data_IF_860766126513
#
_entry.id   IF_860766126513
#
_cell.length_a   1.000
_cell.length_b   1.000
_cell.length_c   1.000
_cell.angle_alpha   90.00
_cell.angle_beta   90.00
_cell.angle_gamma   90.00
#
_symmetry.space_group_name_H-M   'P 1'
#
loop_
_entity.id
_entity.type
_entity.pdbx_description
1 polymer ?
#
# COMPACT_ATOMS: atom_id res chain seq x y z
N UNK A 1 37.77 -20.68 -24.25
CA UNK A 1 37.31 -21.37 -24.21
C UNK A 1 36.32 -21.58 -22.78
N UNK A 2 36.24 -20.65 -21.82
CA UNK A 2 36.05 -20.68 -20.66
C UNK A 2 34.33 -20.70 -20.78
N UNK A 3 33.66 -21.65 -20.50
CA UNK A 3 31.80 -21.36 -20.14
C UNK A 3 31.45 -21.28 -18.71
N UNK A 4 31.11 -20.03 -18.74
CA UNK A 4 30.61 -19.54 -17.80
C UNK A 4 29.46 -19.98 -17.13
N UNK A 5 29.56 -21.03 -16.09
CA UNK A 5 28.08 -21.85 -15.93
C UNK A 5 27.12 -20.37 -15.48
N UNK A 6 26.07 -20.96 -14.84
CA UNK A 6 24.84 -20.01 -13.99
C UNK A 6 25.23 -19.72 -12.85
N UNK A 7 24.99 -18.65 -12.52
CA UNK A 7 25.29 -18.48 -11.32
C UNK A 7 23.64 -18.80 -10.60
N UNK A 8 23.82 -19.67 -9.67
CA UNK A 8 22.66 -20.18 -8.18
C UNK A 8 22.67 -18.83 -7.06
N UNK A 9 21.02 -18.41 -7.96
CA UNK A 9 20.49 -17.46 -6.84
C UNK A 9 20.67 -17.69 -5.35
N UNK A 10 20.37 -17.44 -3.98
CA UNK A 10 20.00 -17.80 -2.73
C UNK A 10 19.74 -18.90 -2.54
N UNK A 11 20.49 -20.46 -1.82
CA UNK A 11 19.31 -20.86 -1.41
C UNK A 11 18.21 -21.01 -0.86
N UNK A 12 17.19 -21.55 -1.68
CA UNK A 12 15.78 -22.43 -1.16
C UNK A 12 15.86 -23.09 -0.21
N UNK A 13 15.90 -22.79 1.22
CA UNK A 13 15.70 -24.10 2.23
C UNK A 13 14.14 -24.27 2.38
N UNK A 14 14.22 -25.42 2.01
CA UNK A 14 13.26 -26.52 2.17
C UNK A 14 12.73 -27.11 3.57
N UNK A 15 11.28 -26.52 4.34
CA UNK A 15 11.17 -27.31 5.51
C UNK A 15 9.63 -28.42 5.34
N UNK A 16 9.98 -29.82 5.29
CA UNK A 16 8.78 -30.64 5.42
C UNK A 16 7.79 -30.46 6.63
N UNK A 17 6.57 -29.64 6.33
CA UNK A 17 5.85 -29.59 7.43
C UNK A 17 4.48 -30.40 7.63
N UNK A 18 4.26 -31.20 6.92
CA UNK A 18 3.36 -32.11 6.92
C UNK A 18 3.42 -33.51 6.48
N UNK A 19 3.58 -34.54 7.03
CA UNK A 19 3.38 -36.38 5.63
C UNK A 19 2.18 -36.34 6.36
N UNK A 20 0.93 -36.37 5.16
CA UNK A 20 -0.19 -37.07 4.88
C UNK A 20 -0.54 -38.57 3.75
N UNK A 21 -0.49 -39.45 5.08
CA UNK A 21 -0.48 -40.92 4.25
C UNK A 21 -1.78 -40.62 3.67
N UNK A 22 -2.06 -41.19 2.42
CA UNK A 22 -3.10 -41.25 1.74
C UNK A 22 -4.01 -43.10 2.44
N UNK A 23 -5.22 -43.08 1.72
CA UNK A 23 -6.20 -44.58 2.34
C UNK A 23 -5.74 -45.61 1.64
N UNK A 24 -4.49 -45.36 0.27
CA UNK A 24 -4.40 -46.05 -1.06
C UNK A 24 -2.73 -46.80 -0.24
N UNK A 25 -2.01 -45.56 0.36
CA UNK A 25 -0.89 -46.52 0.99
C UNK A 25 0.04 -45.36 0.18
N UNK A 26 -0.49 -44.31 -0.19
CA UNK A 26 0.28 -43.19 -0.64
C UNK A 26 0.75 -42.22 0.25
N UNK A 27 2.38 -41.76 -0.18
CA UNK A 27 2.79 -40.86 0.80
C UNK A 27 2.38 -39.06 -0.17
N UNK A 28 1.15 -38.79 0.31
CA UNK A 28 1.27 -37.06 0.04
C UNK A 28 2.30 -36.36 0.37
N UNK A 29 3.13 -36.03 0.12
CA UNK A 29 3.95 -34.74 0.42
C UNK A 29 3.98 -33.69 0.01
N UNK A 30 3.11 -32.77 1.17
CA UNK A 30 2.72 -31.35 0.99
C UNK A 30 4.03 -30.44 1.52
N UNK A 31 4.73 -29.75 0.18
CA UNK A 31 5.99 -29.43 0.82
C UNK A 31 4.98 -27.66 0.27
N UNK A 32 4.65 -27.33 1.55
CA UNK A 32 4.44 -25.75 2.48
C UNK A 32 6.17 -25.02 1.95
N UNK A 33 6.46 -24.53 0.67
CA UNK A 33 7.39 -23.78 0.84
C UNK A 33 7.00 -22.84 1.88
N UNK A 34 7.81 -22.87 3.18
CA UNK A 34 8.18 -22.01 3.62
C UNK A 34 9.13 -21.07 3.27
N UNK A 35 8.60 -19.58 2.67
CA UNK A 35 9.32 -18.63 2.43
C UNK A 35 10.03 -18.36 3.64
N UNK A 36 11.14 -18.55 4.05
CA UNK A 36 11.94 -18.03 5.46
C UNK A 36 12.07 -16.49 5.09
N UNK A 37 11.15 -15.87 5.63
CA UNK A 37 11.41 -14.44 6.34
C UNK A 37 11.41 -13.71 4.95
N UNK A 38 10.72 -13.44 4.55
CA UNK A 38 10.39 -12.50 2.76
C UNK A 38 9.78 -11.23 3.25
N UNK A 39 10.68 -10.33 3.39
CA UNK A 39 10.04 -8.90 3.62
C UNK A 39 8.86 -8.74 2.50
N UNK A 40 7.92 -8.21 3.30
CA UNK A 40 6.40 -8.15 3.03
C UNK A 40 6.48 -6.56 2.42
N UNK A 41 5.14 -6.16 1.64
CA UNK A 41 5.07 -4.77 1.35
C UNK A 41 3.50 -5.04 1.67
N UNK A 42 3.08 -3.65 2.42
CA UNK A 42 1.51 -3.42 2.68
C UNK A 42 1.44 -2.07 2.28
N UNK A 43 0.35 -1.89 0.82
CA UNK A 43 -0.04 -0.57 0.11
C UNK A 43 -1.40 -0.43 1.06
N UNK A 44 -1.72 0.79 1.67
CA UNK A 44 -2.94 1.03 2.30
C UNK A 44 -3.50 2.15 1.25
N UNK A 45 -4.88 1.48 1.30
CA UNK A 45 -5.61 2.65 0.08
C UNK A 45 -6.78 3.26 1.03
N UNK A 46 -7.66 3.96 0.34
CA UNK A 46 -8.85 4.34 0.85
C UNK A 46 -9.54 6.10 0.76
N UNK A 47 -10.24 6.21 0.54
CA UNK A 47 -10.86 7.74 0.30
C UNK A 47 -10.20 9.02 0.92
N UNK A 48 -10.08 9.86 0.13
CA UNK A 48 -9.64 11.14 1.34
C UNK A 48 -10.22 10.99 2.19
N UNK A 49 -9.51 11.80 3.55
CA UNK A 49 -10.15 11.76 5.17
C UNK A 49 -10.41 10.15 5.77
N UNK A 50 -10.13 9.50 5.14
CA UNK A 50 -10.53 8.25 5.54
C UNK A 50 -9.56 7.48 6.52
N UNK A 51 -8.30 8.52 6.62
CA UNK A 51 -7.60 8.14 7.95
C UNK A 51 -6.36 7.08 7.74
N UNK A 52 -5.88 6.82 6.35
CA UNK A 52 -4.32 6.51 5.68
C UNK A 52 -3.29 6.95 6.57
N UNK A 53 -3.17 8.21 6.46
CA UNK A 53 -1.92 8.92 7.32
C UNK A 53 -1.82 8.68 8.80
N UNK A 54 -2.74 8.32 9.61
CA UNK A 54 -3.16 8.26 10.77
C UNK A 54 -2.51 6.44 11.00
N UNK A 55 -3.28 5.61 10.08
CA UNK A 55 -2.16 4.66 10.05
C UNK A 55 -1.28 4.84 9.52
N UNK A 56 -0.82 5.27 8.94
CA UNK A 56 0.65 5.18 8.58
C UNK A 56 1.76 5.92 9.59
N UNK A 57 1.18 6.94 10.33
CA UNK A 57 1.51 7.16 11.61
C UNK A 57 2.06 6.20 12.60
N UNK A 58 1.08 6.10 12.62
CA UNK A 58 0.93 4.42 13.71
C UNK A 58 2.17 3.32 13.46
N UNK A 59 1.93 2.62 11.99
CA UNK A 59 3.73 1.84 11.77
C UNK A 59 4.72 2.57 11.86
N UNK A 60 4.71 3.74 11.24
CA UNK A 60 6.39 4.85 11.24
C UNK A 60 6.51 4.93 12.89
N UNK A 61 5.50 5.14 14.04
CA UNK A 61 5.97 5.18 14.98
C UNK A 61 6.66 3.55 15.91
N UNK A 62 6.11 2.47 14.61
CA UNK A 62 6.74 0.78 15.01
C UNK A 62 7.58 1.08 14.55
N UNK A 63 8.98 2.02 14.13
CA UNK A 63 9.82 1.62 12.73
C UNK A 63 9.43 0.92 11.46
N UNK A 64 8.51 1.17 11.23
CA UNK A 64 8.02 0.64 10.14
C UNK A 64 8.64 1.38 9.13
N UNK A 65 9.46 1.93 7.85
CA UNK A 65 9.27 2.46 6.69
C UNK A 65 8.16 3.09 5.98
N UNK A 66 7.92 3.90 5.66
CA UNK A 66 6.68 4.42 5.26
C UNK A 66 7.04 5.32 4.11
N UNK A 67 6.37 5.14 3.17
CA UNK A 67 6.85 5.67 1.42
C UNK A 67 5.29 6.23 0.80
N UNK A 68 5.61 7.73 0.58
CA UNK A 68 3.79 8.08 0.00
C UNK A 68 4.16 8.50 -1.22
N UNK A 69 3.10 7.66 -2.10
CA UNK A 69 3.07 7.78 -3.38
C UNK A 69 2.43 9.73 -3.53
N UNK A 70 1.50 10.16 -2.52
CA UNK A 70 1.18 11.43 -2.68
C UNK A 70 2.78 12.13 -2.39
N UNK A 71 3.66 12.14 -1.69
CA UNK A 71 4.82 12.84 -1.52
C UNK A 71 5.59 12.72 -2.88
N UNK A 72 5.52 11.88 -3.75
CA UNK A 72 6.23 11.98 -5.45
C UNK A 72 5.36 13.07 -5.89
N UNK A 73 4.30 13.14 -6.03
CA UNK A 73 3.26 14.61 -6.30
C UNK A 73 3.59 15.49 -6.16
N UNK A 74 3.94 16.02 -4.54
CA UNK A 74 4.24 16.98 -3.98
C UNK A 74 5.57 17.23 -4.20
N UNK A 75 6.45 16.46 -4.35
CA UNK A 75 7.80 17.23 -5.22
C UNK A 75 7.63 17.38 -6.61
N UNK A 76 7.27 17.27 -7.19
CA UNK A 76 6.95 17.79 -8.75
C UNK A 76 6.32 18.91 -8.39
N UNK A 77 5.14 18.99 -7.71
CA UNK A 77 4.72 20.44 -7.34
C UNK A 77 5.49 21.47 -7.00
N UNK A 78 6.40 21.27 -6.31
CA UNK A 78 7.49 21.97 -5.93
C UNK A 78 8.75 22.35 -7.11
N UNK A 79 9.11 20.82 -7.57
CA UNK A 79 10.28 21.08 -8.54
C UNK A 79 9.35 21.78 -9.70
N UNK A 80 8.22 21.97 -10.19
CA UNK A 80 7.40 23.15 -10.80
C UNK A 80 7.61 24.23 -9.97
N UNK A 81 7.80 24.53 -9.04
CA UNK A 81 7.40 25.44 -8.73
C UNK A 81 6.33 26.10 -8.17
N UNK A 82 4.83 25.27 -8.54
CA UNK A 82 3.38 25.96 -8.91
C UNK A 82 3.14 26.15 -6.54
N UNK A 83 2.20 27.30 -6.77
CA UNK A 83 1.63 27.25 -5.98
C UNK A 83 0.60 26.29 -5.52
N UNK A 84 0.69 26.04 -3.97
CA UNK A 84 -0.34 24.96 -3.82
C UNK A 84 -1.19 25.77 -3.45
N UNK A 85 -2.67 24.95 -4.27
CA UNK A 85 -4.40 25.32 -4.23
C UNK A 85 -5.39 24.11 -3.92
N UNK A 86 -6.00 24.35 -3.88
CA UNK A 86 -6.72 22.90 -3.60
C UNK A 86 -7.28 22.58 -5.15
N UNK A 87 -6.73 21.22 -5.31
CA UNK A 87 -6.66 20.56 -6.47
C UNK A 87 -5.40 20.53 -7.35
N UNK A 88 -4.51 21.57 -7.07
CA UNK A 88 -3.13 21.04 -7.74
C UNK A 88 -2.68 19.96 -7.98
N UNK A 89 -1.90 19.39 -6.57
CA UNK A 89 -1.66 17.67 -6.70
C UNK A 89 -2.76 16.92 -7.47
N UNK A 90 -4.06 17.13 -7.09
CA UNK A 90 -4.62 16.08 -8.05
C UNK A 90 -4.62 16.77 -9.57
N UNK A 91 -4.13 17.37 -10.14
CA UNK A 91 -4.01 17.91 -11.26
C UNK A 91 -2.57 17.59 -11.64
N UNK A 92 -1.32 17.63 -10.88
CA UNK A 92 -0.18 17.12 -11.75
C UNK A 92 -0.15 15.50 -11.43
N UNK A 93 -0.95 14.88 -10.92
CA UNK A 93 -1.03 13.86 -10.54
C UNK A 93 -1.98 13.05 -11.68
N UNK A 94 -3.11 14.02 -12.56
CA UNK A 94 -3.49 13.17 -13.49
C UNK A 94 -2.48 13.74 -14.64
N UNK A 95 -1.76 14.44 -14.99
CA UNK A 95 -1.00 14.90 -15.87
C UNK A 95 0.22 14.20 -15.74
N UNK A 96 0.75 13.78 -14.55
CA UNK A 96 2.07 12.49 -14.51
C UNK A 96 1.55 11.01 -15.26
N UNK A 97 0.13 10.80 -14.67
CA UNK A 97 -0.57 9.49 -15.23
C UNK A 97 -0.37 9.73 -17.03
N UNK A 98 -1.08 10.98 -17.34
CA UNK A 98 -1.46 11.35 -18.81
C UNK A 98 -0.28 10.66 -19.57
N UNK A 99 0.71 11.91 -19.23
CA UNK A 99 2.35 11.74 -19.53
C UNK A 99 3.03 10.59 -20.01
N UNK A 100 3.17 9.56 -18.56
CA UNK A 100 3.58 8.65 -18.55
C UNK A 100 3.06 7.01 -17.73
N UNK A 101 2.02 7.31 -17.70
CA UNK A 101 0.99 6.03 -18.05
C UNK A 101 0.22 6.14 -16.33
N UNK A 102 -0.68 5.13 -16.11
CA UNK A 102 -1.79 5.08 -15.04
C UNK A 102 -1.25 4.08 -13.55
N UNK A 103 0.20 3.78 -13.79
CA UNK A 103 0.71 3.10 -13.26
C UNK A 103 2.43 4.16 -12.92
N UNK A 104 2.86 5.40 -13.20
CA UNK A 104 4.00 5.77 -13.28
C UNK A 104 4.07 5.94 -11.53
N UNK A 105 3.34 6.51 -10.57
CA UNK A 105 3.57 6.85 -9.02
C UNK A 105 4.40 5.15 -8.58
N UNK A 106 3.10 4.32 -9.13
CA UNK A 106 3.85 2.63 -8.55
C UNK A 106 5.42 2.33 -9.39
N UNK A 107 5.59 2.76 -10.25
CA UNK A 107 6.97 2.31 -10.88
C UNK A 107 7.97 2.91 -10.45
N UNK A 108 7.77 4.38 -10.24
CA UNK A 108 8.75 5.34 -9.71
C UNK A 108 9.24 5.12 -8.14
N UNK A 109 8.29 4.48 -7.56
CA UNK A 109 8.04 4.33 -6.09
C UNK A 109 8.93 3.00 -5.45
N UNK A 110 8.63 1.96 -6.42
CA UNK A 110 9.04 0.25 -6.46
C UNK A 110 10.73 0.08 -5.86
N UNK A 111 11.34 0.97 -6.67
CA UNK A 111 12.78 0.11 -6.22
C UNK A 111 13.38 1.22 -4.72
N UNK A 112 12.41 2.09 -4.58
CA UNK A 112 13.01 2.73 -3.33
C UNK A 112 12.24 1.63 -2.17
N UNK A 113 11.20 1.29 -2.31
CA UNK A 113 10.55 -0.19 -1.62
C UNK A 113 11.33 -1.02 -1.18
N UNK A 114 12.08 -1.53 -2.49
CA UNK A 114 12.90 -2.86 -2.51
C UNK A 114 14.38 -2.55 -1.79
N UNK A 115 14.96 -1.32 -1.43
CA UNK A 115 15.74 -0.52 -0.74
C UNK A 115 15.68 -0.85 0.52
N UNK A 116 14.38 -0.44 0.75
CA UNK A 116 13.98 -0.82 2.22
C UNK A 116 14.04 -1.84 2.52
N UNK A 117 13.09 -3.20 1.66
CA UNK A 117 12.99 -4.07 2.31
C UNK A 117 14.31 -4.81 2.26
N UNK A 118 15.58 -4.72 2.12
CA UNK A 118 16.94 -5.18 2.47
C UNK A 118 17.63 -5.01 3.41
N UNK A 119 16.79 -4.01 4.75
CA UNK A 119 17.10 -3.89 5.98
C UNK A 119 15.95 -3.82 6.71
N UNK A 120 14.46 -4.50 6.48
CA UNK A 120 13.00 -4.06 7.30
C UNK A 120 12.44 -5.21 6.54
N UNK A 121 11.70 -5.78 7.61
CA UNK A 121 10.60 -7.10 6.98
C UNK A 121 9.66 -6.72 6.68
N UNK A 122 9.03 -5.20 7.47
CA UNK A 122 8.00 -4.59 6.63
C UNK A 122 7.97 -3.29 5.97
N UNK A 123 7.24 -3.20 4.42
CA UNK A 123 7.42 -1.46 4.41
C UNK A 123 6.23 -1.52 3.93
N UNK A 124 5.48 0.12 4.31
CA UNK A 124 4.31 0.90 4.24
C UNK A 124 4.26 1.61 2.78
N UNK A 125 3.98 1.06 1.57
CA UNK A 125 3.19 2.33 0.93
C UNK A 125 2.16 3.12 1.37
N UNK A 126 2.10 4.34 1.28
CA UNK A 126 0.53 5.02 1.32
C UNK A 126 0.11 5.45 0.34
N UNK A 127 -1.09 5.68 0.23
CA UNK A 127 -1.22 6.66 -0.87
C UNK A 127 -2.00 5.40 -2.16
N UNK A 128 -2.17 4.32 -2.11
CA UNK A 128 -2.24 3.52 -3.80
C UNK A 128 -3.89 4.33 -3.67
N UNK A 129 -4.00 4.11 -5.30
CA UNK A 129 -5.38 4.96 -5.16
C UNK A 129 -5.84 4.25 -6.32
N UNK A 130 -5.31 3.37 -7.40
CA UNK A 130 -5.81 2.83 -8.51
C UNK A 130 -5.55 1.37 -9.43
N UNK A 131 -6.10 0.67 -10.08
CA UNK A 131 -6.18 -0.47 -10.09
C UNK A 131 -4.46 -0.98 -11.10
N UNK A 132 -4.25 0.37 -11.86
CA UNK A 132 -2.93 0.02 -12.02
C UNK A 132 -1.82 -0.09 -11.63
N UNK A 133 -1.45 1.02 -10.29
CA UNK A 133 -0.89 0.58 -9.36
C UNK A 133 -0.28 -0.89 -8.49
N UNK A 134 -1.73 -1.57 -8.26
CA UNK A 134 -1.81 -2.37 -8.06
C UNK A 134 -1.38 -3.68 -8.43
N UNK A 135 -1.68 -3.46 -9.91
CA UNK A 135 -0.89 -4.68 -10.58
C UNK A 135 0.67 -4.57 -10.63
N UNK A 136 0.55 -3.47 -11.14
CA UNK A 136 2.74 -3.53 -10.84
C UNK A 136 3.33 -3.32 -9.27
N UNK A 137 2.52 -3.50 -8.27
CA UNK A 137 3.08 -4.08 -6.98
C UNK A 137 2.76 -5.29 -6.75
N UNK A 138 1.62 -5.67 -7.17
CA UNK A 138 2.23 -7.57 -7.22
C UNK A 138 2.42 -8.18 -7.87
N UNK A 139 2.96 -7.29 -9.33
CA UNK A 139 3.60 -8.53 -10.29
C UNK A 139 5.03 -8.19 -9.59
N UNK A 140 5.59 -7.45 -8.75
CA UNK A 140 6.62 -6.89 -8.63
C UNK A 140 7.06 -8.04 -7.22
N UNK A 141 5.86 -7.83 -6.14
CA UNK A 141 6.30 -8.59 -5.01
C UNK A 141 5.06 -9.77 -4.84
N UNK A 142 4.55 -10.01 -5.90
CA UNK A 142 3.41 -10.99 -5.64
C UNK A 142 3.24 -11.71 -4.43
N UNK A 143 3.28 -13.28 -3.74
CA UNK A 143 2.44 -13.10 -2.74
C UNK A 143 3.08 -12.60 -1.01
N UNK A 144 3.62 -11.43 -1.04
CA UNK A 144 4.61 -10.43 -0.31
C UNK A 144 4.16 -9.43 -0.30
N UNK A 145 2.78 -9.32 -1.30
CA UNK A 145 2.47 -7.96 -1.80
C UNK A 145 1.10 -7.98 -0.71
N UNK A 146 0.29 -6.81 0.05
CA UNK A 146 -0.92 -7.12 0.64
C UNK A 146 -1.61 -5.73 0.79
N UNK A 147 -2.86 -5.68 0.25
CA UNK A 147 -3.63 -4.22 0.15
C UNK A 147 -4.17 -4.32 1.47
N UNK A 148 -4.71 -3.03 1.85
CA UNK A 148 -5.48 -2.48 3.23
C UNK A 148 -5.62 -1.35 3.08
N UNK A 149 -7.47 -1.58 3.08
CA UNK A 149 -7.98 -0.40 3.05
C UNK A 149 -8.49 0.25 4.29
N UNK A 150 -8.49 1.46 4.21
CA UNK A 150 -9.10 2.34 5.86
C UNK A 150 -10.39 2.89 5.02
N UNK A 151 -11.82 2.86 5.62
CA UNK A 151 -13.13 3.68 5.36
C UNK A 151 -13.44 4.38 6.49
N UNK A 152 -14.09 5.34 6.22
CA UNK A 152 -15.27 6.03 6.70
C UNK A 152 -15.91 6.62 5.72
N UNK A 153 -17.45 7.07 6.74
CA UNK A 153 -18.26 7.41 5.77
C UNK A 153 -18.07 8.82 5.15
N UNK A 154 -18.53 9.40 4.07
CA UNK A 154 -18.34 10.93 3.36
C UNK A 154 -18.92 11.74 3.91
N UNK A 155 -19.45 11.68 5.68
CA UNK A 155 -19.80 13.02 6.46
C UNK A 155 -18.38 13.29 7.80
N UNK A 156 -18.00 11.83 7.95
CA UNK A 156 -16.83 11.63 8.94
C UNK A 156 -15.21 12.15 7.95
N UNK A 157 -15.42 11.90 6.75
CA UNK A 157 -14.27 12.20 5.88
C UNK A 157 -14.29 13.26 5.82
N UNK A 158 -15.44 13.93 5.36
CA UNK A 158 -15.41 15.68 5.36
C UNK A 158 -15.30 16.55 6.26
N UNK A 159 -15.70 15.88 7.60
CA UNK A 159 -15.49 16.71 8.83
C UNK A 159 -14.12 16.79 9.32
N UNK A 160 -13.36 15.44 9.23
CA UNK A 160 -11.86 15.44 8.98
C UNK A 160 -10.96 16.31 8.46
N UNK A 161 -11.46 16.23 6.90
CA UNK A 161 -10.95 17.17 6.15
C UNK A 161 -10.79 18.69 6.64
N UNK A 162 -12.06 19.38 7.08
CA UNK A 162 -12.14 20.72 7.55
C UNK A 162 -11.08 21.13 8.12
N UNK A 163 -11.34 19.72 9.70
CA UNK A 163 -10.69 20.07 10.61
C UNK A 163 -9.01 20.13 10.84
N UNK A 164 -8.39 19.62 9.34
CA UNK A 164 -6.98 19.11 9.27
C UNK A 164 -6.67 20.96 8.42
N UNK A 165 -7.08 21.17 7.66
CA UNK A 165 -7.01 22.57 7.34
C UNK A 165 -5.87 22.57 6.55
N UNK A 166 -5.64 21.57 5.73
CA UNK A 166 -4.25 21.45 4.14
C UNK A 166 -4.84 22.50 3.25
N UNK A 167 -3.70 23.21 2.67
CA UNK A 167 -3.76 24.12 1.42
C UNK A 167 -4.51 22.93 0.27
N UNK A 168 -4.66 21.66 0.29
CA UNK A 168 -5.61 21.07 -1.14
C UNK A 168 -7.05 20.82 -0.53
N UNK A 169 -7.15 21.22 0.62
CA UNK A 169 -8.68 20.70 1.33
C UNK A 169 -10.04 20.69 0.82
N UNK A 170 -9.88 22.12 0.41
CA UNK A 170 -11.21 23.24 -0.04
C UNK A 170 -12.54 23.41 0.94
N UNK A 171 -13.06 23.55 0.02
CA UNK A 171 -14.56 23.74 0.41
C UNK A 171 -15.41 21.84 0.41
N UNK A 172 -16.51 21.94 0.25
CA UNK A 172 -17.30 20.57 0.25
C UNK A 172 -17.33 20.18 -1.14
N UNK A 173 -17.49 21.15 -2.48
CA UNK A 173 -17.35 21.11 -3.47
C UNK A 173 -15.99 20.33 -4.05
N UNK A 174 -15.25 20.89 -3.73
CA UNK A 174 -13.17 20.52 -3.85
C UNK A 174 -13.55 18.98 -3.22
N UNK A 175 -13.92 18.87 -2.18
CA UNK A 175 -14.09 17.58 -1.35
C UNK A 175 -14.85 16.44 -2.79
N UNK A 176 -16.02 17.17 -3.33
CA UNK A 176 -16.59 15.69 -3.89
C UNK A 176 -15.69 15.86 -5.47
N UNK A 177 -15.20 16.68 -5.74
CA UNK A 177 -14.44 16.95 -6.85
C UNK A 177 -13.24 15.44 -6.96
N UNK A 178 -12.78 15.89 -5.82
CA UNK A 178 -11.80 14.45 -5.56
C UNK A 178 -12.05 13.68 -5.54
N UNK A 179 -12.99 13.41 -4.23
CA UNK A 179 -13.74 11.98 -4.64
C UNK A 179 -14.29 11.02 -6.25
N UNK A 180 -14.99 12.10 -6.41
CA UNK A 180 -15.26 12.16 -8.27
C UNK A 180 -14.23 11.63 -9.36
N UNK A 181 -13.11 12.07 -8.97
CA UNK A 181 -11.35 11.62 -9.68
C UNK A 181 -10.74 10.76 -8.91
N UNK A 182 -10.78 10.29 -7.84
CA UNK A 182 -9.94 9.09 -7.49
C UNK A 182 -10.90 7.99 -7.90
N UNK A 183 -12.39 8.25 -7.14
CA UNK A 183 -13.17 6.90 -7.97
C UNK A 183 -12.90 6.66 -9.77
N UNK A 184 -12.45 7.46 -10.26
CA UNK A 184 -12.39 7.37 -11.45
C UNK A 184 -10.75 6.67 -11.95
N UNK A 185 -10.09 6.50 -11.04
CA UNK A 185 -8.60 5.65 -11.31
C UNK A 185 -8.92 3.99 -10.45
N UNK A 186 -9.76 3.91 -10.09
CA UNK A 186 -10.65 2.50 -9.66
C UNK A 186 -10.30 2.47 -8.12
N UNK A 187 -10.15 3.69 -7.49
CA UNK A 187 -10.09 3.48 -5.91
C UNK A 187 -10.85 2.57 -5.20
N UNK A 188 -12.65 2.89 -5.43
CA UNK A 188 -13.10 1.91 -4.96
C UNK A 188 -13.37 0.50 -4.98
N UNK A 189 -12.42 -0.44 -6.37
CA UNK A 189 -12.50 -1.41 -6.88
C UNK A 189 -11.24 -1.48 -5.71
N UNK A 190 -10.32 -1.19 -5.77
CA UNK A 190 -9.07 -1.40 -4.84
C UNK A 190 -9.50 -1.91 -3.14
N UNK A 191 -10.43 -1.01 -3.16
CA UNK A 191 -10.93 -0.67 -1.50
C UNK A 191 -11.96 -1.92 -1.32
N UNK A 192 -12.58 -2.42 -2.46
CA UNK A 192 -13.51 -3.40 -2.17
C UNK A 192 -13.01 -4.73 -2.26
N UNK A 193 -11.81 -4.84 -2.97
CA UNK A 193 -10.40 -5.84 -3.62
C UNK A 193 -9.37 -5.85 -1.98
N UNK A 194 -9.34 -5.38 -1.40
CA UNK A 194 -8.06 -5.34 -0.46
C UNK A 194 -8.26 -6.54 0.66
N UNK A 195 -6.77 -7.10 0.98
CA UNK A 195 -6.76 -8.11 1.64
C UNK A 195 -7.30 -7.93 3.38
N UNK A 196 -7.19 -6.84 3.50
CA UNK A 196 -7.50 -5.85 4.90
C UNK A 196 -8.53 -5.37 4.59
N UNK A 197 -9.34 -4.60 5.57
CA UNK A 197 -10.09 -3.38 5.87
C UNK A 197 -10.19 -2.87 7.42
N UNK A 198 -9.90 -1.92 7.50
CA UNK A 198 -10.25 -1.34 9.16
C UNK A 198 -11.26 0.10 9.21
N UNK A 199 -12.26 0.01 9.11
CA UNK A 199 -13.27 0.85 9.61
C UNK A 199 -12.79 1.86 10.93
N UNK A 200 -12.80 3.15 10.18
CA UNK A 200 -12.46 4.27 10.76
C UNK A 200 -13.40 5.12 11.26
N UNK A 201 -14.67 4.74 11.53
CA UNK A 201 -16.10 5.30 11.84
C UNK A 201 -16.15 5.79 13.24
N UNK A 202 -15.11 5.64 13.86
CA UNK A 202 -14.65 5.85 15.54
C UNK A 202 -13.87 6.89 15.86
N UNK A 203 -13.33 6.77 17.20
CA UNK A 203 -12.94 8.09 17.84
C UNK A 203 -11.06 7.31 17.27
N UNK A 204 -10.11 8.57 17.50
CA UNK A 204 -8.66 8.58 17.05
C UNK A 204 -8.20 7.40 17.58
N UNK A 205 -8.64 7.01 19.31
CA UNK A 205 -8.27 6.27 20.00
C UNK A 205 -8.58 5.12 19.97
N UNK A 206 -9.56 4.91 19.79
CA UNK A 206 -9.90 3.15 19.00
C UNK A 206 -9.84 2.93 17.25
N UNK A 207 -9.37 3.64 16.76
CA UNK A 207 -8.53 3.77 15.72
C UNK A 207 -7.56 3.57 15.31
N UNK A 208 -6.44 3.96 16.65
CA UNK A 208 -5.01 3.57 16.63
C UNK A 208 -5.05 1.73 17.55
N UNK A 209 -6.21 2.16 18.18
CA UNK A 209 -5.65 0.48 19.10
C UNK A 209 -6.47 -0.25 17.81
N UNK A 210 -7.21 -0.36 16.93
CA UNK A 210 -7.36 -1.39 15.44
C UNK A 210 -6.25 -1.25 14.60
N UNK A 211 -5.56 0.04 14.63
CA UNK A 211 -4.46 -0.46 14.17
C UNK A 211 -3.24 -0.86 14.29
N UNK A 212 -2.84 -1.30 15.70
CA UNK A 212 -1.96 -1.61 16.37
C UNK A 212 -2.28 -3.24 16.59
N UNK A 213 -3.63 -3.50 16.78
CA UNK A 213 -4.56 -5.03 16.55
C UNK A 213 -3.99 -5.60 15.09
N UNK A 214 -4.29 -4.69 14.54
CA UNK A 214 -4.00 -5.46 12.82
C UNK A 214 -2.31 -6.11 12.83
N UNK A 215 -1.49 -4.66 13.51
CA UNK A 215 -0.07 -4.68 12.88
C UNK A 215 0.43 -5.81 13.63
N UNK A 216 -0.04 -6.46 14.96
CA UNK A 216 0.68 -6.84 15.75
C UNK A 216 -0.10 -8.65 15.22
N UNK A 217 -1.33 -9.10 14.41
CA UNK A 217 -1.88 -9.88 13.91
C UNK A 217 -1.09 -10.18 12.03
N UNK A 218 -0.75 -8.99 11.90
CA UNK A 218 -0.35 -9.33 10.32
C UNK A 218 1.73 -9.46 11.14
N UNK A 219 2.28 -8.96 11.54
CA UNK A 219 3.63 -9.19 12.50
C UNK A 219 3.43 -10.94 12.67
N UNK A 220 2.35 -11.43 13.21
CA UNK A 220 2.37 -12.86 13.93
C UNK A 220 2.11 -13.38 13.07
N UNK A 221 2.03 -13.46 11.93
CA UNK A 221 1.61 -14.09 10.37
C UNK A 221 2.81 -15.07 9.98
N UNK A 222 3.24 -16.06 10.65
CA UNK A 222 4.45 -16.58 10.57
C UNK A 222 4.11 -18.15 9.81
#
# INVERSE_FOLDING_TARGET
METHGPTMGPSRIFELNRIQRLEDGGILMCIRLRQANMARVVAVCGMPGSGKGEFANVLSENKIPVLSMGDMVRAEVTRLELKESPGIFGEIAAQLRAEHGEDVLAVRLADAVDTHLESHPIVLIEGMRGTAERVVFEQRWGGNFSSLAVVASPDTRFTRIQNRGRSEDGDRQAFETRDTRERGWGLEEIIAESDYLIDNNVNLEMFRSSCFTWLKSFTNQE
#
